data_IF_036540362374
#
_entry.id   IF_036540362374
#
_cell.length_a   1.000
_cell.length_b   1.000
_cell.length_c   1.000
_cell.angle_alpha   90.00
_cell.angle_beta   90.00
_cell.angle_gamma   90.00
#
_symmetry.space_group_name_H-M   'P 1'
#
loop_
_entity.id
_entity.type
_entity.pdbx_description
1 polymer ?
#
# COMPACT_ATOMS: atom_id res chain seq x y z
N UNK A 1 -12.37 -5.48 -6.97
CA UNK A 1 -11.23 -5.63 -7.33
C UNK A 1 -10.18 -5.35 -6.73
N UNK A 2 -9.25 -5.90 -6.08
CA UNK A 2 -8.66 -5.41 -5.48
C UNK A 2 -7.20 -4.77 -6.12
N UNK A 3 -6.34 -4.39 -5.84
CA UNK A 3 -4.75 -4.02 -6.40
C UNK A 3 -3.81 -4.55 -5.15
N UNK A 4 -2.81 -4.74 -6.06
CA UNK A 4 -1.47 -5.61 -5.32
C UNK A 4 -0.50 -4.43 -5.69
N UNK A 5 0.14 -4.05 -4.57
CA UNK A 5 0.88 -2.92 -5.07
C UNK A 5 2.89 -3.81 -4.49
N UNK A 6 3.66 -4.19 -5.03
CA UNK A 6 4.57 -4.99 -4.55
C UNK A 6 5.61 -3.58 -4.32
N UNK A 7 6.79 -3.76 -3.29
CA UNK A 7 7.29 -2.71 -3.27
C UNK A 7 8.95 -3.68 -4.40
N UNK A 8 10.12 -3.21 -4.42
CA UNK A 8 10.98 -3.64 -5.60
C UNK A 8 11.20 -5.65 -5.06
N UNK A 9 11.21 -5.45 -6.42
CA UNK A 9 10.73 -7.70 -6.60
C UNK A 9 11.47 -8.42 -7.73
N UNK A 10 12.17 -8.74 -7.03
CA UNK A 10 13.39 -9.89 -8.19
C UNK A 10 12.67 -10.18 -9.02
N UNK A 11 12.23 -10.18 -10.34
CA UNK A 11 11.79 -10.05 -11.21
C UNK A 11 12.52 -10.36 -12.53
N UNK A 12 12.08 -10.80 -13.55
CA UNK A 12 13.04 -10.63 -14.71
C UNK A 12 12.78 -9.27 -15.79
N UNK A 13 12.11 -8.60 -14.89
CA UNK A 13 11.94 -6.81 -15.44
C UNK A 13 13.27 -6.31 -14.67
N UNK A 14 13.55 -6.27 -14.04
CA UNK A 14 15.37 -5.83 -13.66
C UNK A 14 16.59 -6.92 -14.11
N UNK A 15 17.03 -6.22 -14.76
CA UNK A 15 17.99 -6.59 -15.27
C UNK A 15 19.43 -6.91 -14.59
N UNK A 16 20.39 -7.40 -14.87
CA UNK A 16 21.31 -8.54 -13.39
C UNK A 16 22.41 -6.74 -12.96
N UNK A 17 22.54 -5.88 -14.02
CA UNK A 17 23.35 -4.66 -13.15
C UNK A 17 22.29 -4.24 -12.23
N UNK A 18 20.96 -3.55 -12.66
CA UNK A 18 20.56 -3.09 -11.34
C UNK A 18 20.28 -4.24 -10.25
N UNK A 19 19.90 -5.60 -10.05
CA UNK A 19 20.12 -6.47 -8.98
C UNK A 19 21.17 -5.90 -8.62
N UNK A 20 22.55 -6.01 -8.93
CA UNK A 20 23.48 -5.80 -8.38
C UNK A 20 23.70 -3.86 -7.39
N UNK A 21 22.98 -2.99 -7.82
CA UNK A 21 22.88 -1.75 -7.49
C UNK A 21 22.56 -2.14 -6.06
N UNK A 22 21.25 -3.11 -5.99
CA UNK A 22 20.43 -3.53 -4.71
C UNK A 22 20.86 -3.97 -3.71
N UNK A 23 21.89 -5.13 -4.13
CA UNK A 23 22.55 -5.80 -3.30
C UNK A 23 23.89 -4.86 -2.88
N UNK A 24 23.92 -4.31 -3.16
CA UNK A 24 25.71 -2.94 -2.97
C UNK A 24 25.30 -2.46 -2.05
N UNK A 25 23.77 -1.67 -1.92
CA UNK A 25 22.93 -0.85 -1.11
C UNK A 25 22.34 -1.66 -0.13
N UNK A 26 22.66 -2.83 0.21
CA UNK A 26 22.24 -3.59 1.23
C UNK A 26 20.64 -3.51 1.07
N UNK A 27 19.93 -3.13 0.00
CA UNK A 27 18.29 -3.20 -0.09
C UNK A 27 18.18 -3.93 -0.67
N UNK A 28 16.55 -4.62 0.42
CA UNK A 28 16.00 -5.46 0.11
C UNK A 28 15.53 -5.92 -1.14
N UNK A 29 15.60 -7.35 -1.87
CA UNK A 29 14.48 -7.28 -2.72
C UNK A 29 13.59 -8.50 -2.11
N UNK A 30 12.31 -8.46 -2.60
CA UNK A 30 11.14 -9.64 -2.77
C UNK A 30 11.82 -10.38 -3.58
N UNK A 31 10.88 -11.51 -3.29
CA UNK A 31 11.05 -12.74 -4.28
C UNK A 31 9.40 -12.48 -4.94
N UNK A 32 9.50 -13.21 -6.20
CA UNK A 32 8.10 -13.29 -6.78
C UNK A 32 7.38 -14.30 -6.15
N UNK A 33 7.50 -15.31 -5.76
CA UNK A 33 6.72 -16.37 -4.91
C UNK A 33 5.86 -15.66 -3.80
N UNK A 34 6.65 -14.46 -3.47
CA UNK A 34 6.33 -14.14 -1.80
C UNK A 34 4.95 -12.99 -2.55
N UNK A 35 5.12 -12.82 -3.89
CA UNK A 35 4.16 -11.97 -4.06
C UNK A 35 2.92 -12.80 -4.73
N UNK A 36 2.97 -13.70 -4.89
CA UNK A 36 2.11 -14.73 -5.59
C UNK A 36 1.19 -15.15 -4.51
N UNK A 37 1.82 -15.70 -3.36
CA UNK A 37 1.33 -15.55 -2.09
C UNK A 37 0.37 -14.66 -1.43
N UNK A 38 0.83 -13.55 -1.64
CA UNK A 38 -0.11 -12.43 -1.16
C UNK A 38 -1.47 -12.30 -1.82
N UNK A 39 -1.27 -12.55 -3.15
CA UNK A 39 -2.08 -12.73 -3.99
C UNK A 39 -3.54 -13.49 -3.47
N UNK A 40 -2.82 -14.56 -3.57
CA UNK A 40 -3.59 -15.64 -3.36
C UNK A 40 -4.33 -15.48 -1.73
N UNK A 41 -3.60 -14.90 -0.49
CA UNK A 41 -3.88 -14.45 0.84
C UNK A 41 -4.93 -13.15 0.15
N UNK A 42 -4.93 -12.40 -0.24
CA UNK A 42 -6.25 -11.26 -0.75
C UNK A 42 -7.16 -11.61 -1.00
N UNK A 43 -7.10 -12.80 -2.31
CA UNK A 43 -8.05 -13.52 -2.69
C UNK A 43 -9.08 -14.64 -1.89
N UNK A 44 -8.22 -14.76 -0.56
CA UNK A 44 -8.97 -15.24 0.26
C UNK A 44 -9.77 -14.11 1.63
N UNK A 45 -9.78 -13.02 1.39
CA UNK A 45 -10.08 -12.09 2.58
C UNK A 45 -11.37 -11.74 1.85
N UNK A 46 -12.26 -12.24 0.68
CA UNK A 46 -13.44 -11.89 -0.24
C UNK A 46 -13.63 -10.08 0.21
N UNK A 47 -12.37 -9.60 0.50
CA UNK A 47 -12.87 -8.20 0.52
C UNK A 47 -12.70 -7.14 -1.16
N UNK A 48 -12.97 -6.12 -1.33
CA UNK A 48 -13.18 -5.57 -2.69
C UNK A 48 -12.72 -3.88 -2.56
N UNK A 49 -11.82 -3.52 -3.55
CA UNK A 49 -11.74 -2.16 -4.01
C UNK A 49 -10.77 -1.54 -2.54
N UNK A 50 -9.97 -2.65 -2.05
CA UNK A 50 -8.77 -2.05 -1.56
C UNK A 50 -7.07 -1.93 -2.07
N UNK A 51 -6.13 -1.58 -1.97
CA UNK A 51 -4.88 -1.35 -2.49
C UNK A 51 -4.10 -1.83 -1.06
N UNK A 52 -3.92 -3.41 -1.77
CA UNK A 52 -2.33 -4.10 -1.01
C UNK A 52 -1.30 -3.69 -1.07
N UNK A 53 -0.50 -3.41 -0.14
CA UNK A 53 0.95 -3.32 -0.01
C UNK A 53 1.62 -4.34 0.40
N UNK A 54 2.88 -4.77 -0.22
CA UNK A 54 3.87 -5.50 0.09
C UNK A 54 5.08 -5.28 0.05
N UNK A 55 5.42 -5.47 1.14
CA UNK A 55 7.18 -4.68 1.54
C UNK A 55 7.80 -5.76 2.34
N UNK A 56 9.37 -5.65 2.18
CA UNK A 56 10.22 -6.55 2.75
C UNK A 56 9.59 -6.85 4.49
N UNK A 57 9.67 -7.63 5.01
CA UNK A 57 9.83 -8.01 6.24
C UNK A 57 8.17 -7.48 6.94
N UNK A 58 7.32 -7.69 6.31
CA UNK A 58 6.02 -7.20 6.52
C UNK A 58 5.14 -8.04 5.94
N UNK A 59 3.62 -8.60 6.48
CA UNK A 59 2.45 -9.56 5.80
C UNK A 59 2.25 -8.37 5.01
N UNK A 60 1.35 -8.45 3.79
CA UNK A 60 0.22 -7.80 2.86
C UNK A 60 -0.75 -7.17 3.56
N UNK A 61 -0.61 -6.05 3.68
CA UNK A 61 -1.94 -4.98 4.58
C UNK A 61 -2.36 -4.14 3.29
N UNK A 62 -3.89 -3.66 3.44
CA UNK A 62 -4.02 -2.44 2.89
C UNK A 62 -4.01 -1.50 3.34
N UNK A 63 -3.61 -0.53 2.21
CA UNK A 63 -2.76 0.87 2.59
C UNK A 63 -4.26 1.65 2.89
N UNK A 64 -3.40 2.32 4.29
CA UNK A 64 -4.73 3.33 4.58
C UNK A 64 -4.14 4.93 3.43
N UNK A 65 -4.86 5.68 3.19
CA UNK A 65 -4.52 6.83 2.72
C UNK A 65 -4.76 7.46 3.63
N UNK A 66 -3.82 8.61 3.74
CA UNK A 66 -3.60 10.20 4.65
C UNK A 66 -4.70 10.73 4.04
N UNK A 67 -5.46 11.62 5.30
CA UNK A 67 -6.23 12.78 4.92
C UNK A 67 -6.07 13.70 4.14
N UNK A 68 -6.84 13.96 3.19
CA UNK A 68 -6.78 14.91 1.92
C UNK A 68 -6.52 15.96 2.77
N UNK A 69 -5.23 16.80 2.33
CA UNK A 69 -4.91 18.44 2.81
C UNK A 69 -6.09 19.57 2.73
N UNK A 70 -6.28 19.95 3.67
CA UNK A 70 -7.18 20.85 3.75
C UNK A 70 -7.34 22.00 3.12
N UNK A 71 -8.67 22.98 3.00
CA UNK A 71 -8.62 23.94 1.67
C UNK A 71 -7.03 24.86 2.53
N UNK A 72 -6.14 25.36 1.30
CA UNK A 72 -5.88 26.64 1.43
C UNK A 72 -6.77 28.11 1.49
N UNK A 73 -6.55 28.71 2.51
CA UNK A 73 -7.09 30.15 2.34
C UNK A 73 -7.70 30.42 3.74
N UNK A 74 -7.08 30.32 4.75
CA UNK A 74 -7.70 30.85 6.19
C UNK A 74 -8.98 30.40 6.50
N UNK A 75 -9.62 29.28 6.17
CA UNK A 75 -10.36 28.93 6.76
C UNK A 75 -10.31 28.13 8.04
N UNK A 76 -11.60 28.51 9.10
CA UNK A 76 -11.31 27.76 10.51
C UNK A 76 -11.43 26.26 10.39
N UNK A 77 -12.18 26.01 9.40
CA UNK A 77 -12.77 24.80 8.97
C UNK A 77 -11.63 23.69 8.62
N UNK A 78 -10.52 23.22 8.67
CA UNK A 78 -9.68 22.05 7.47
C UNK A 78 -10.49 20.67 7.28
N UNK A 79 -11.20 20.43 7.95
CA UNK A 79 -12.05 18.99 7.44
C UNK A 79 -13.78 19.41 7.19
N UNK A 80 -14.19 18.72 6.22
CA UNK A 80 -15.33 18.76 5.72
C UNK A 80 -16.36 18.53 6.56
N UNK A 81 -17.42 18.90 7.24
CA UNK A 81 -18.52 18.30 8.37
C UNK A 81 -18.74 16.98 7.70
N UNK A 82 -19.24 16.80 6.68
CA UNK A 82 -19.45 14.86 6.42
C UNK A 82 -18.43 14.15 6.62
N UNK A 83 -17.14 14.50 6.01
CA UNK A 83 -16.35 13.99 6.44
C UNK A 83 -15.43 13.56 7.73
N UNK A 84 -16.31 14.08 8.82
CA UNK A 84 -15.86 14.25 10.15
C UNK A 84 -16.91 13.58 10.84
N UNK A 85 -18.09 13.38 9.87
CA UNK A 85 -19.39 12.53 10.76
C UNK A 85 -19.01 10.59 10.24
N UNK A 86 -17.94 10.62 9.04
CA UNK A 86 -18.00 9.38 8.82
C UNK A 86 -17.42 8.41 9.15
N UNK A 87 -17.54 7.06 8.78
CA UNK A 87 -16.56 5.84 9.03
C UNK A 87 -15.09 6.11 8.65
N UNK A 88 -15.19 7.17 7.98
CA UNK A 88 -13.57 7.40 7.17
C UNK A 88 -13.07 8.17 8.03
N UNK A 89 -13.52 9.00 9.27
CA UNK A 89 -13.11 10.28 10.39
C UNK A 89 -12.02 9.51 10.51
N UNK A 90 -11.58 8.18 11.02
CA UNK A 90 -11.11 7.47 12.17
C UNK A 90 -10.06 6.24 11.29
N UNK A 91 -9.51 6.32 10.44
CA UNK A 91 -8.78 5.30 8.84
C UNK A 91 -9.74 4.47 8.50
N UNK A 92 -10.92 4.83 8.06
CA UNK A 92 -11.64 3.71 7.16
C UNK A 92 -12.11 2.29 7.62
N UNK A 93 -13.06 1.34 6.74
CA UNK A 93 -13.91 0.98 7.42
C UNK A 93 -13.64 -0.28 8.41
N UNK A 94 -12.34 -0.12 8.54
CA UNK A 94 -11.74 -1.40 9.94
C UNK A 94 -11.12 -0.62 10.68
N UNK A 95 -11.84 0.48 11.23
CA UNK A 95 -11.28 1.31 12.39
C UNK A 95 -12.01 1.34 13.63
#
# INVERSE_FOLDING_TARGET
MNSVNPGMTDTNILNEETKEMFRAADFPLMTAEHIAGAVATIIETGNYGECWVCQPGRDPEPYRFGSAPGPRGGATAVIPPVVASSKWATGGPNS
#
